data_IF_003877213787
#
_entry.id   IF_003877213787
#
_cell.length_a   1.000
_cell.length_b   1.000
_cell.length_c   1.000
_cell.angle_alpha   90.00
_cell.angle_beta   90.00
_cell.angle_gamma   90.00
#
_symmetry.space_group_name_H-M   'P 1'
#
loop_
_entity.id
_entity.type
_entity.pdbx_description
1 polymer ?
#
# COMPACT_ATOMS: atom_id res chain seq x y z
N UNK A 1 10.99 4.27 -34.29
CA UNK A 1 10.52 5.64 -34.01
C UNK A 1 8.80 5.61 -33.48
N UNK A 2 7.77 4.79 -34.03
CA UNK A 2 6.75 5.14 -33.80
C UNK A 2 6.51 4.20 -32.11
N UNK A 3 7.34 3.58 -31.77
CA UNK A 3 7.50 2.53 -30.94
C UNK A 3 7.67 3.85 -29.36
N UNK A 4 8.84 4.00 -29.59
CA UNK A 4 9.87 4.97 -28.70
C UNK A 4 8.66 6.09 -28.29
N UNK A 5 7.79 6.61 -29.57
CA UNK A 5 6.78 8.15 -29.38
C UNK A 5 6.06 7.66 -28.70
N UNK A 6 5.20 6.15 -28.74
CA UNK A 6 4.22 5.31 -28.33
C UNK A 6 4.66 5.52 -26.55
N UNK A 7 5.72 4.89 -26.17
CA UNK A 7 6.15 4.77 -24.90
C UNK A 7 6.49 6.13 -24.02
N UNK A 8 6.82 7.02 -24.98
CA UNK A 8 7.23 8.23 -24.81
C UNK A 8 5.68 9.05 -23.80
N UNK A 9 4.47 9.03 -24.72
CA UNK A 9 3.21 9.51 -24.91
C UNK A 9 2.83 8.98 -23.08
N UNK A 10 3.02 7.36 -23.58
CA UNK A 10 2.13 6.88 -22.52
C UNK A 10 3.01 6.97 -21.24
N UNK A 11 4.43 7.13 -20.92
CA UNK A 11 5.26 7.71 -19.93
C UNK A 11 4.77 9.39 -19.45
N UNK A 12 4.69 9.72 -20.14
CA UNK A 12 4.43 11.27 -19.64
C UNK A 12 2.85 11.40 -19.46
N UNK A 13 1.93 10.54 -19.89
CA UNK A 13 0.45 10.51 -19.84
C UNK A 13 0.19 9.91 -18.13
N UNK A 14 1.26 8.85 -17.74
CA UNK A 14 0.85 8.11 -16.54
C UNK A 14 1.77 9.05 -15.26
N UNK A 15 2.74 9.80 -15.70
CA UNK A 15 3.13 10.60 -14.89
C UNK A 15 2.34 12.07 -14.10
N UNK A 16 1.57 12.57 -15.60
CA UNK A 16 0.39 13.67 -15.18
C UNK A 16 -0.97 13.57 -14.91
N UNK A 17 -1.32 12.15 -15.57
CA UNK A 17 -2.60 12.41 -15.68
C UNK A 17 -3.54 11.32 -14.85
N UNK A 18 -2.00 9.85 -14.20
CA UNK A 18 -3.09 9.16 -13.44
C UNK A 18 -3.33 9.67 -12.09
N UNK A 19 -4.54 9.11 -11.94
CA UNK A 19 -5.05 9.19 -10.31
C UNK A 19 -3.59 9.11 -9.17
N UNK A 20 -3.30 9.96 -8.19
CA UNK A 20 -2.46 8.96 -6.89
C UNK A 20 -2.01 7.58 -6.50
N UNK A 21 -3.58 7.20 -6.54
CA UNK A 21 -3.19 5.52 -6.13
C UNK A 21 -3.05 4.65 -7.45
N UNK A 22 -2.89 4.85 -8.85
CA UNK A 22 -2.06 4.10 -9.83
C UNK A 22 -0.68 4.74 -9.72
N UNK A 23 -0.69 5.68 -9.23
CA UNK A 23 1.32 6.43 -9.51
C UNK A 23 1.83 5.25 -8.76
N UNK A 24 1.79 4.46 -7.69
CA UNK A 24 2.35 3.24 -6.96
C UNK A 24 2.70 2.40 -7.81
N UNK A 25 1.73 1.96 -8.98
CA UNK A 25 1.32 0.32 -9.29
C UNK A 25 2.50 0.74 -10.99
N UNK A 26 2.32 1.98 -11.46
CA UNK A 26 2.82 1.99 -12.82
C UNK A 26 4.60 2.67 -12.54
N UNK A 27 5.12 3.07 -11.41
CA UNK A 27 6.85 3.23 -10.96
C UNK A 27 6.90 2.20 -11.01
N UNK A 28 7.56 2.27 -12.09
CA UNK A 28 8.61 0.99 -12.58
C UNK A 28 10.03 0.89 -11.90
N UNK A 29 10.25 1.56 -11.39
CA UNK A 29 11.92 1.55 -10.58
C UNK A 29 10.94 1.92 -9.21
N UNK A 30 9.92 1.50 -8.88
CA UNK A 30 9.35 1.62 -7.19
C UNK A 30 9.95 2.57 -6.47
N UNK A 31 10.12 3.83 -7.00
CA UNK A 31 10.80 4.98 -6.04
C UNK A 31 9.22 5.30 -4.64
N UNK A 32 8.02 4.96 -5.27
CA UNK A 32 6.79 5.26 -4.75
C UNK A 32 6.38 4.18 -3.43
N UNK A 33 6.96 2.51 -3.92
CA UNK A 33 6.93 2.09 -2.41
C UNK A 33 8.30 2.24 -2.00
N UNK A 34 7.84 2.13 -0.73
CA UNK A 34 9.26 2.32 0.45
C UNK A 34 9.11 0.94 1.06
N UNK A 35 10.58 0.91 0.78
CA UNK A 35 11.34 -0.22 0.91
C UNK A 35 12.78 0.00 2.16
N UNK A 36 12.02 0.27 3.15
CA UNK A 36 13.19 1.08 4.00
C UNK A 36 13.99 -0.52 4.63
N UNK A 37 15.08 -0.30 4.50
CA UNK A 37 15.66 -1.57 5.72
C UNK A 37 15.84 -0.59 7.42
N UNK A 38 15.40 -1.37 7.50
CA UNK A 38 16.38 -1.20 8.98
C UNK A 38 16.83 -2.95 9.71
N UNK A 39 17.62 -2.44 10.36
CA UNK A 39 18.34 -3.46 11.45
C UNK A 39 18.35 -4.04 12.41
N UNK A 40 16.83 -2.91 12.84
CA UNK A 40 16.03 -3.73 14.21
C UNK A 40 14.38 -4.52 13.68
N UNK A 41 14.08 -4.11 12.26
CA UNK A 41 12.93 -4.66 11.70
C UNK A 41 13.00 -5.37 10.56
N UNK A 42 14.53 -5.39 9.66
CA UNK A 42 14.16 -5.66 8.84
C UNK A 42 14.10 -4.98 7.82
N UNK A 43 13.15 -5.44 6.44
CA UNK A 43 12.57 -5.21 5.66
C UNK A 43 10.64 -4.65 6.02
N UNK A 44 10.99 -3.37 6.43
CA UNK A 44 9.18 -3.38 6.82
C UNK A 44 7.80 -3.42 5.81
N UNK A 45 8.64 -3.19 4.40
CA UNK A 45 7.43 -3.05 3.65
C UNK A 45 7.89 -4.35 2.14
N UNK A 46 8.44 -5.79 2.37
CA UNK A 46 9.04 -6.44 1.95
C UNK A 46 8.35 -6.75 0.70
N UNK A 47 6.99 -7.41 1.32
CA UNK A 47 5.79 -8.22 0.33
C UNK A 47 5.17 -7.11 -0.94
N UNK A 48 4.74 -5.89 -0.46
CA UNK A 48 4.46 -4.65 -1.13
C UNK A 48 5.98 -4.90 -2.07
N UNK A 49 6.54 -4.82 -2.12
CA UNK A 49 7.77 -4.64 -3.41
C UNK A 49 7.73 -5.56 -4.08
N UNK A 50 7.94 -7.10 -3.72
CA UNK A 50 7.77 -8.08 -4.21
C UNK A 50 6.63 -8.25 -4.42
N UNK A 51 5.57 -7.64 -4.69
CA UNK A 51 4.21 -8.02 -5.14
C UNK A 51 4.01 -7.06 -6.38
N UNK A 52 4.47 -5.75 -6.14
CA UNK A 52 5.20 -4.92 -7.29
C UNK A 52 5.91 -5.26 -8.67
N UNK A 53 7.20 -5.99 -7.59
CA UNK A 53 7.97 -6.71 -9.10
C UNK A 53 7.40 -8.02 -10.08
N UNK A 54 6.53 -8.96 -8.55
CA UNK A 54 5.89 -9.67 -9.38
C UNK A 54 4.74 -9.54 -10.54
N UNK A 55 4.19 -8.01 -10.68
CA UNK A 55 3.23 -7.71 -11.54
C UNK A 55 3.74 -7.60 -12.67
N UNK A 56 5.25 -6.95 -12.54
CA UNK A 56 5.93 -6.88 -14.03
C UNK A 56 6.67 -8.12 -14.95
N UNK A 57 7.13 -8.85 -13.75
CA UNK A 57 7.71 -9.98 -14.25
C UNK A 57 6.39 -11.05 -14.78
N UNK A 58 5.17 -11.21 -14.36
CA UNK A 58 4.42 -12.12 -14.51
C UNK A 58 3.57 -11.63 -15.99
N UNK A 59 3.36 -10.10 -16.00
CA UNK A 59 2.34 -9.62 -17.03
C UNK A 59 3.36 -9.24 -18.28
N UNK A 60 4.99 -8.91 -17.88
CA UNK A 60 5.60 -9.09 -19.13
C UNK A 60 6.03 -10.33 -19.76
N UNK A 61 5.91 -11.69 -18.97
CA UNK A 61 6.45 -12.80 -19.30
C UNK A 61 5.06 -13.27 -20.23
N UNK A 62 3.62 -12.96 -19.62
CA UNK A 62 2.56 -13.16 -20.57
C UNK A 62 2.74 -12.56 -21.86
N UNK A 63 2.68 -11.06 -21.96
CA UNK A 63 2.72 -10.08 -23.02
C UNK A 63 3.87 -10.83 -24.48
N UNK A 64 5.16 -11.11 -23.46
CA UNK A 64 6.03 -11.43 -24.69
C UNK A 64 5.79 -13.28 -25.23
N UNK A 65 5.06 -14.19 -24.33
CA UNK A 65 4.25 -15.00 -25.25
C UNK A 65 3.19 -14.67 -25.66
N UNK A 66 2.46 -14.04 -25.42
CA UNK A 66 0.92 -13.81 -26.37
C UNK A 66 1.71 -12.81 -27.32
N UNK A 67 2.75 -12.13 -27.58
CA UNK A 67 3.51 -11.36 -28.42
C UNK A 67 4.40 -12.58 -29.51
N UNK A 68 4.59 -13.58 -28.96
CA UNK A 68 5.21 -14.45 -29.71
C UNK A 68 4.24 -15.65 -30.70
N UNK A 69 3.40 -15.68 -29.92
CA UNK A 69 2.29 -16.61 -30.11
C UNK A 69 1.62 -15.99 -31.90
N UNK A 70 1.56 -14.28 -31.55
CA UNK A 70 1.29 -13.28 -32.38
C UNK A 70 1.83 -12.75 -33.75
N UNK A 71 2.93 -13.06 -33.85
CA UNK A 71 4.00 -12.91 -34.64
C UNK A 71 4.09 -14.03 -35.89
N UNK A 72 3.64 -15.29 -35.28
CA UNK A 72 3.01 -16.26 -36.15
C UNK A 72 4.60 -17.07 -36.37
N UNK A 73 6.01 -16.76 -35.69
CA UNK A 73 7.24 -17.59 -35.97
C UNK A 73 7.90 -18.54 -34.82
N UNK A 74 6.38 -19.03 -34.81
CA UNK A 74 6.42 -20.76 -34.00
C UNK A 74 6.56 -21.37 -34.74
N UNK A 75 6.82 -22.93 -34.42
CA UNK A 75 7.44 -24.10 -35.79
C UNK A 75 6.24 -24.60 -35.74
N UNK A 76 6.14 -24.81 -36.75
CA UNK A 76 4.28 -24.83 -37.24
C UNK A 76 3.77 -26.10 -37.26
N UNK A 77 3.76 -26.56 -35.80
CA UNK A 77 3.32 -27.47 -34.60
C UNK A 77 2.00 -26.92 -34.18
N UNK A 78 0.79 -26.89 -34.48
CA UNK A 78 -0.32 -26.68 -33.36
C UNK A 78 -0.82 -26.42 -32.37
N UNK A 79 0.21 -27.64 -31.48
CA UNK A 79 0.75 -28.19 -30.39
C UNK A 79 1.59 -26.96 -29.69
N UNK A 80 1.99 -26.82 -30.20
CA UNK A 80 3.19 -25.76 -29.77
C UNK A 80 2.34 -24.38 -29.75
N UNK A 81 1.95 -24.04 -30.38
CA UNK A 81 1.01 -22.62 -30.85
C UNK A 81 0.10 -22.19 -29.74
N UNK A 82 -0.97 -23.49 -29.36
CA UNK A 82 -1.61 -23.52 -28.08
C UNK A 82 -1.01 -23.67 -27.02
N UNK A 83 -0.26 -24.41 -26.62
CA UNK A 83 1.02 -24.18 -25.60
C UNK A 83 1.36 -22.62 -24.98
N UNK A 84 1.37 -22.02 -26.00
CA UNK A 84 2.50 -20.94 -25.79
C UNK A 84 0.95 -19.89 -25.75
N UNK A 85 0.46 -19.86 -26.08
CA UNK A 85 -0.98 -18.73 -25.75
C UNK A 85 -1.79 -19.72 -24.59
N UNK A 86 -1.47 -20.39 -24.18
CA UNK A 86 -2.60 -20.94 -23.17
C UNK A 86 -1.58 -20.60 -21.88
N UNK A 87 -0.27 -20.57 -22.03
CA UNK A 87 0.91 -19.80 -20.70
C UNK A 87 0.64 -18.83 -20.73
N UNK A 88 1.01 -17.81 -21.84
CA UNK A 88 0.78 -16.77 -22.03
C UNK A 88 -0.02 -15.86 -21.25
N UNK A 89 -1.42 -16.23 -21.61
CA UNK A 89 -2.58 -16.26 -21.20
C UNK A 89 -3.18 -16.21 -19.53
N UNK A 90 -1.95 -17.10 -18.83
CA UNK A 90 -2.21 -17.93 -17.36
C UNK A 90 -1.12 -16.80 -16.97
N UNK A 91 -0.17 -16.59 -17.02
CA UNK A 91 0.96 -15.93 -16.79
C UNK A 91 0.24 -14.45 -16.71
N UNK A 92 -0.52 -14.04 -17.81
CA UNK A 92 -0.86 -12.75 -18.00
C UNK A 92 -2.12 -12.27 -16.79
N UNK A 93 -2.90 -13.43 -16.74
CA UNK A 93 -3.93 -13.32 -15.73
C UNK A 93 -3.23 -13.16 -14.38
N UNK A 94 -2.34 -14.06 -13.75
CA UNK A 94 -1.48 -13.41 -12.66
C UNK A 94 -1.18 -12.77 -12.04
N UNK A 95 -0.36 -12.13 -13.50
CA UNK A 95 0.68 -10.65 -12.81
C UNK A 95 -1.04 -9.66 -12.68
N UNK A 96 -2.53 -9.70 -13.84
CA UNK A 96 -3.16 -8.96 -13.43
C UNK A 96 -4.12 -9.08 -12.23
N UNK A 97 -4.23 -10.57 -11.47
CA UNK A 97 -4.12 -10.65 -10.05
C UNK A 97 -3.42 -10.43 -8.99
N UNK A 98 -2.21 -10.00 -9.43
CA UNK A 98 -1.06 -9.38 -8.45
C UNK A 98 -1.46 -7.61 -8.17
N UNK A 99 -1.59 -7.44 -9.60
CA UNK A 99 -2.52 -5.94 -9.63
C UNK A 99 -3.24 -5.49 -8.90
N UNK A 100 -4.44 -6.26 -9.38
CA UNK A 100 -5.98 -6.24 -8.21
C UNK A 100 -5.32 -6.37 -6.79
N UNK A 101 -4.76 -6.84 -6.37
CA UNK A 101 -4.24 -7.26 -4.99
C UNK A 101 -4.15 -6.26 -4.57
N UNK A 102 -2.59 -5.50 -5.14
CA UNK A 102 -2.04 -4.17 -4.86
C UNK A 102 -2.82 -3.14 -4.79
N UNK A 103 -3.69 -2.97 -5.21
CA UNK A 103 -4.72 -1.52 -6.39
C UNK A 103 -5.38 -1.69 -4.70
N UNK A 104 -6.35 -2.71 -4.41
CA UNK A 104 -7.02 -3.40 -3.88
C UNK A 104 -6.80 -2.79 -2.01
N UNK A 105 -5.23 -3.08 -2.11
CA UNK A 105 -4.65 -2.94 -1.17
C UNK A 105 -4.57 -1.37 -0.71
N UNK A 106 -4.04 -0.56 -1.71
CA UNK A 106 -3.78 0.70 -1.54
C UNK A 106 -5.20 1.81 -1.34
N UNK A 107 -5.85 1.42 -2.43
CA UNK A 107 -7.51 1.59 -1.84
C UNK A 107 -8.11 1.74 -0.47
N UNK A 108 -7.90 0.31 -0.11
CA UNK A 108 -8.31 0.46 1.42
C UNK A 108 -7.66 1.18 2.45
N UNK A 109 -6.33 1.71 2.08
CA UNK A 109 -5.69 2.01 2.80
C UNK A 109 -5.77 3.66 2.47
N UNK A 110 -6.06 4.21 1.45
CA UNK A 110 -6.69 5.30 1.22
C UNK A 110 -8.26 5.64 1.95
N UNK A 111 -9.10 4.75 1.55
CA UNK A 111 -10.02 4.82 2.50
C UNK A 111 -10.33 4.81 4.21
N UNK A 112 -9.30 3.86 4.68
CA UNK A 112 -9.20 4.03 5.84
C UNK A 112 -8.47 5.87 6.22
N UNK A 113 -7.72 6.20 5.91
CA UNK A 113 -7.41 7.49 6.10
C UNK A 113 -7.94 8.45 6.07
N UNK A 114 -9.27 8.73 4.78
CA UNK A 114 -10.45 9.79 4.51
C UNK A 114 -11.49 9.70 5.52
N UNK A 115 -11.27 8.04 5.99
CA UNK A 115 -11.91 7.78 7.55
C UNK A 115 -11.57 8.39 8.94
N UNK A 116 -10.23 8.59 9.01
CA UNK A 116 -9.98 9.07 10.20
C UNK A 116 -9.51 10.55 10.36
N UNK A 117 -9.54 10.86 9.08
CA UNK A 117 -9.74 12.89 8.45
C UNK A 117 -10.67 12.95 9.11
N UNK A 118 -11.63 12.32 8.85
CA UNK A 118 -13.72 12.80 9.03
C UNK A 118 -13.36 12.26 10.30
N UNK A 119 -13.34 11.68 11.01
CA UNK A 119 -13.02 11.49 12.85
C UNK A 119 -12.59 12.76 13.39
N UNK A 120 -11.32 12.84 12.61
CA UNK A 120 -10.24 13.92 13.62
C UNK A 120 -10.67 15.25 13.41
N UNK A 121 -11.29 15.56 11.85
CA UNK A 121 -12.26 17.20 11.66
C UNK A 121 -13.13 17.05 12.71
N UNK A 122 -14.17 16.17 12.72
CA UNK A 122 -15.40 16.02 13.95
C UNK A 122 -15.18 16.55 15.11
N UNK A 123 -13.69 16.24 15.82
CA UNK A 123 -13.37 16.04 17.06
C UNK A 123 -12.38 17.12 17.76
N UNK A 124 -11.84 17.63 16.41
CA UNK A 124 -10.90 19.08 15.88
C UNK A 124 -11.26 20.07 16.82
N UNK A 125 -12.44 20.40 17.25
CA UNK A 125 -13.16 21.67 18.03
C UNK A 125 -12.86 21.41 19.71
N UNK A 126 -13.31 19.99 19.90
CA UNK A 126 -13.85 19.62 21.19
C UNK A 126 -12.73 19.74 22.22
N UNK A 127 -13.17 20.71 23.16
CA UNK A 127 -12.16 21.18 24.49
C UNK A 127 -11.44 20.08 25.07
N UNK A 128 -9.92 20.62 24.69
CA UNK A 128 -9.14 19.74 24.77
C UNK A 128 -8.51 20.05 26.20
N UNK A 129 -8.36 18.66 26.94
CA UNK A 129 -7.38 19.09 28.21
C UNK A 129 -6.25 18.90 28.01
N UNK A 130 -5.36 19.68 28.72
CA UNK A 130 -3.99 19.28 29.05
C UNK A 130 -3.56 18.31 29.43
N UNK A 131 -2.14 17.27 28.98
CA UNK A 131 -1.44 16.71 29.83
C UNK A 131 -0.92 17.29 30.79
N UNK A 132 -0.80 16.77 32.10
CA UNK A 132 0.19 17.53 33.21
C UNK A 132 1.66 16.27 33.23
N UNK A 133 1.37 14.89 32.63
CA UNK A 133 2.36 14.22 33.43
C UNK A 133 1.32 12.74 32.62
N UNK A 134 2.88 12.17 31.46
CA UNK A 134 2.39 10.82 31.12
C UNK A 134 3.71 9.81 31.13
N UNK A 135 3.35 9.12 31.40
CA UNK A 135 4.14 7.69 31.76
C UNK A 135 4.16 6.43 31.13
N UNK A 136 4.47 6.45 30.16
CA UNK A 136 4.66 5.07 29.60
C UNK A 136 5.68 3.69 29.69
N UNK A 137 5.67 2.34 29.74
CA UNK A 137 6.11 1.48 30.35
C UNK A 137 5.92 0.84 28.90
N UNK A 138 7.22 0.76 28.60
CA UNK A 138 7.01 -0.26 27.38
C UNK A 138 8.07 -1.59 27.64
N UNK A 139 7.41 -2.86 26.89
CA UNK A 139 7.34 -4.40 27.05
C UNK A 139 7.48 -4.83 25.99
N UNK A 140 8.75 -5.58 25.43
CA UNK A 140 9.00 -5.81 24.25
C UNK A 140 8.94 -7.78 24.53
N UNK A 141 8.19 -8.41 23.93
CA UNK A 141 8.41 -10.12 23.93
C UNK A 141 8.58 -10.48 22.04
N UNK A 142 9.76 -10.86 21.78
CA UNK A 142 9.68 -11.02 20.45
C UNK A 142 9.37 -10.17 19.20
N UNK A 143 8.42 -10.18 18.75
CA UNK A 143 7.77 -9.04 17.67
C UNK A 143 6.99 -8.35 18.33
N UNK A 144 6.31 -8.76 19.43
CA UNK A 144 5.24 -8.34 19.98
C UNK A 144 5.38 -7.22 21.05
N UNK A 145 4.82 -5.92 20.51
CA UNK A 145 5.41 -4.96 22.02
C UNK A 145 3.93 -4.49 22.41
N UNK A 146 4.11 -4.58 23.82
CA UNK A 146 2.95 -4.16 25.06
C UNK A 146 3.38 -2.62 25.69
N UNK A 147 2.63 -1.95 25.27
CA UNK A 147 2.71 -0.40 26.10
C UNK A 147 1.58 -0.46 26.67
N UNK A 148 1.79 -0.08 28.64
CA UNK A 148 0.92 0.59 29.32
C UNK A 148 1.28 2.07 29.57
N UNK A 149 0.08 2.96 29.62
CA UNK A 149 0.56 4.12 29.46
C UNK A 149 -0.72 4.84 30.36
N UNK A 150 -0.22 5.52 31.42
CA UNK A 150 -0.68 6.51 32.21
C UNK A 150 -0.55 7.93 32.36
N UNK A 151 -1.74 8.59 31.95
CA UNK A 151 -1.90 10.17 31.92
C UNK A 151 -2.74 10.67 32.57
N UNK A 152 -1.79 11.68 33.44
CA UNK A 152 -2.74 12.71 34.22
C UNK A 152 -2.83 13.99 33.27
N UNK A 153 -4.55 13.86 33.82
CA UNK A 153 -4.91 15.37 32.81
C UNK A 153 -5.20 15.93 33.67
N UNK A 154 -5.72 17.52 33.02
CA UNK A 154 -5.67 18.83 34.02
C UNK A 154 -6.92 19.20 32.84
N UNK A 155 -8.22 20.04 33.32
CA UNK A 155 -9.15 20.88 32.11
C UNK A 155 -8.15 22.47 32.45
N UNK A 156 -8.12 23.20 31.71
CA UNK A 156 -7.06 24.36 31.73
C UNK A 156 -8.86 24.96 31.96
N UNK A 157 -9.99 24.81 31.47
CA UNK A 157 -11.18 25.81 31.59
C UNK A 157 -11.54 25.68 32.62
N UNK A 158 -12.88 26.62 32.53
CA UNK A 158 -13.41 26.57 33.82
C UNK A 158 -14.92 26.13 34.15
N UNK A 159 -15.41 25.54 33.10
CA UNK A 159 -16.18 24.33 32.59
C UNK A 159 -15.87 23.10 32.45
N UNK A 160 -16.56 22.13 33.31
CA UNK A 160 -16.45 20.67 33.46
C UNK A 160 -16.33 19.74 31.66
N UNK A 161 -15.50 19.03 32.19
CA UNK A 161 -15.54 18.29 30.50
C UNK A 161 -16.28 17.14 30.83
N UNK A 162 -17.54 16.62 30.20
CA UNK A 162 -17.81 15.71 30.30
C UNK A 162 -17.51 14.36 29.64
N UNK A 163 -16.76 14.58 28.91
CA UNK A 163 -15.93 13.52 27.72
C UNK A 163 -14.46 14.40 27.02
N UNK A 164 -14.02 13.23 27.01
CA UNK A 164 -12.61 13.09 26.87
C UNK A 164 -11.96 12.54 25.21
N UNK A 165 -11.70 13.57 24.56
CA UNK A 165 -11.06 12.61 23.03
C UNK A 165 -9.68 12.62 22.98
N UNK A 166 -9.11 11.24 23.11
CA UNK A 166 -7.98 10.73 22.78
C UNK A 166 -7.94 10.29 21.43
N UNK A 167 -6.39 11.28 20.69
CA UNK A 167 -6.28 10.38 19.53
C UNK A 167 -5.30 9.22 19.88
N UNK A 168 -5.25 8.06 19.07
CA UNK A 168 -4.67 6.91 19.18
C UNK A 168 -3.98 6.58 17.76
N UNK A 169 -2.56 6.49 17.95
CA UNK A 169 -2.09 5.85 16.84
C UNK A 169 -2.96 4.44 16.11
N UNK A 170 -3.31 4.87 14.86
CA UNK A 170 -4.37 3.83 13.95
C UNK A 170 -3.31 2.09 14.54
N UNK A 171 -2.53 1.97 14.39
CA UNK A 171 -1.21 0.81 14.33
C UNK A 171 -1.95 0.47 15.72
N UNK A 172 -1.85 0.97 17.04
CA UNK A 172 -1.96 0.18 17.82
C UNK A 172 -3.55 -0.11 18.12
N UNK A 173 -3.38 -1.26 18.93
CA UNK A 173 -5.16 -2.11 19.18
C UNK A 173 -5.18 -1.98 21.13
N UNK A 174 -6.15 -1.26 21.04
CA UNK A 174 -6.75 -0.95 22.33
C UNK A 174 -7.13 -1.83 22.97
N UNK A 175 -6.40 -2.21 24.21
CA UNK A 175 -7.10 -3.66 24.96
C UNK A 175 -7.75 -3.42 26.45
N UNK A 176 -7.57 -2.33 26.79
CA UNK A 176 -8.11 -2.18 28.41
C UNK A 176 -7.79 -0.54 28.49
N UNK A 177 -8.88 0.13 29.20
CA UNK A 177 -9.08 1.43 29.41
C UNK A 177 -9.44 1.48 30.86
N UNK A 178 -8.80 1.95 32.10
CA UNK A 178 -9.27 2.24 33.44
C UNK A 178 -9.01 3.60 33.91
#
# INVERSE_FOLDING_TARGET
MFGLFVSLVWFVFGVFWLPYILHGTFDYFSVGVPNLFSDMVGHVNLWGYLQHRLIYLFAGIGLLLLGLWHLGRLPNSQSCRRLVRVWGLCFFVIGLSFLCSLEYSYWRTAHQRECWVSVFERHWHATTSRVKTHVIHLSQSGKHLTASSRMVLYNPGETALDSLVLFLNPGLHLSRVS
#
